data_IF_586611154268
#
_entry.id   IF_586611154268
#
_cell.length_a   1.000
_cell.length_b   1.000
_cell.length_c   1.000
_cell.angle_alpha   90.00
_cell.angle_beta   90.00
_cell.angle_gamma   90.00
#
_symmetry.space_group_name_H-M   'P 1'
#
loop_
_entity.id
_entity.type
_entity.pdbx_description
1 polymer ?
#
# COMPACT_ATOMS: atom_id res chain seq x y z
N UNK A 1 -26.88 -12.80 -23.78
CA UNK A 1 -25.97 -12.33 -22.80
C UNK A 1 -25.02 -11.01 -23.59
N UNK A 2 -24.33 -11.32 -24.34
CA UNK A 2 -23.66 -10.39 -25.30
C UNK A 2 -24.90 -9.00 -25.38
N UNK A 3 -26.03 -9.00 -25.87
CA UNK A 3 -26.66 -7.79 -26.23
C UNK A 3 -26.88 -7.08 -24.97
N UNK A 4 -26.95 -7.77 -23.41
CA UNK A 4 -26.88 -6.76 -22.90
C UNK A 4 -25.73 -6.04 -22.19
N UNK A 5 -24.78 -6.90 -22.49
CA UNK A 5 -23.34 -6.24 -22.21
C UNK A 5 -23.32 -4.76 -22.97
N UNK A 6 -23.49 -4.96 -23.99
CA UNK A 6 -23.51 -4.01 -25.47
C UNK A 6 -24.40 -3.04 -24.98
N UNK A 7 -25.31 -3.25 -24.19
CA UNK A 7 -26.46 -1.83 -23.56
C UNK A 7 -25.54 -1.37 -22.47
N UNK A 8 -24.92 -2.13 -21.74
CA UNK A 8 -24.28 -1.58 -20.82
C UNK A 8 -22.76 -0.80 -21.09
N UNK A 9 -22.16 -0.90 -21.78
CA UNK A 9 -20.89 -0.65 -22.15
C UNK A 9 -21.88 0.95 -23.83
N UNK A 10 -22.79 0.59 -23.72
CA UNK A 10 -23.48 2.25 -24.61
C UNK A 10 -23.50 2.94 -23.62
N UNK A 11 -23.76 2.97 -22.34
CA UNK A 11 -23.82 4.08 -20.87
C UNK A 11 -23.39 3.83 -20.47
N UNK A 12 -22.11 3.21 -20.03
CA UNK A 12 -20.89 3.40 -19.51
C UNK A 12 -20.10 4.43 -19.85
N UNK A 13 -19.38 5.25 -18.67
CA UNK A 13 -18.44 5.87 -18.68
C UNK A 13 -17.16 4.95 -18.70
N UNK A 14 -17.03 3.89 -17.88
CA UNK A 14 -15.64 3.01 -17.79
C UNK A 14 -16.29 1.67 -18.04
N UNK A 15 -15.44 1.07 -18.86
CA UNK A 15 -15.60 -0.39 -19.02
C UNK A 15 -13.90 -0.72 -18.16
N UNK A 16 -14.08 -2.23 -17.64
CA UNK A 16 -13.05 -2.47 -16.88
C UNK A 16 -13.39 -4.14 -16.86
N UNK A 17 -11.80 -4.55 -17.06
CA UNK A 17 -11.78 -6.26 -17.43
C UNK A 17 -10.30 -6.53 -17.34
N UNK A 18 -10.62 -7.62 -16.62
CA UNK A 18 -9.34 -8.29 -16.06
C UNK A 18 -8.92 -9.41 -16.70
N UNK A 19 -9.45 -10.32 -17.44
CA UNK A 19 -9.14 -11.65 -18.05
C UNK A 19 -7.81 -11.09 -18.72
N UNK A 20 -7.21 -12.98 -19.18
CA UNK A 20 -6.25 -13.08 -19.90
C UNK A 20 -6.33 -12.15 -21.25
N UNK A 21 -5.57 -11.97 -21.93
CA UNK A 21 -5.37 -11.41 -22.87
C UNK A 21 -6.01 -11.71 -23.95
N UNK A 22 -6.42 -10.85 -24.77
CA UNK A 22 -7.03 -11.41 -26.00
C UNK A 22 -8.83 -12.54 -25.22
N UNK A 23 -8.88 -12.77 -24.51
CA UNK A 23 -10.29 -13.16 -24.03
C UNK A 23 -11.33 -12.29 -24.22
N UNK A 24 -11.72 -11.39 -23.80
CA UNK A 24 -12.74 -10.17 -23.98
C UNK A 24 -12.69 -9.91 -25.46
N UNK A 25 -11.70 -9.92 -26.10
CA UNK A 25 -11.41 -9.65 -27.70
C UNK A 25 -12.43 -11.03 -28.62
N UNK A 26 -12.17 -12.12 -28.02
CA UNK A 26 -12.23 -13.33 -28.37
C UNK A 26 -14.27 -13.47 -28.54
N UNK A 27 -14.76 -12.41 -27.05
CA UNK A 27 -16.10 -12.16 -27.31
C UNK A 27 -16.73 -11.23 -27.98
N UNK A 28 -16.07 -10.83 -28.79
CA UNK A 28 -16.28 -9.28 -29.67
C UNK A 28 -16.64 -8.16 -28.68
N UNK A 29 -15.71 -8.00 -27.79
CA UNK A 29 -15.75 -6.87 -26.99
C UNK A 29 -14.36 -6.29 -26.81
N UNK A 30 -13.47 -6.27 -27.82
CA UNK A 30 -12.06 -5.57 -28.19
C UNK A 30 -12.49 -4.10 -27.66
N UNK A 31 -10.89 -3.23 -26.93
CA UNK A 31 -11.17 -1.98 -27.17
C UNK A 31 -11.68 -1.01 -28.32
N UNK A 32 -11.57 -1.35 -29.48
CA UNK A 32 -12.06 -0.93 -30.50
C UNK A 32 -13.41 -1.70 -31.19
N UNK A 33 -13.99 -2.87 -30.43
CA UNK A 33 -15.41 -2.95 -30.40
C UNK A 33 -16.14 -2.47 -29.80
N UNK A 34 -15.62 -1.78 -28.21
CA UNK A 34 -15.79 -1.04 -27.19
C UNK A 34 -16.42 0.38 -28.17
N UNK A 35 -15.12 0.68 -28.60
CA UNK A 35 -15.10 2.44 -28.41
C UNK A 35 -16.64 2.35 -29.64
N UNK A 36 -16.38 1.86 -30.73
CA UNK A 36 -17.70 1.86 -32.01
C UNK A 36 -19.15 1.65 -31.28
N UNK A 37 -19.20 1.12 -29.97
CA UNK A 37 -20.58 0.95 -29.08
C UNK A 37 -20.26 2.24 -28.60
N UNK A 38 -19.44 2.74 -27.58
CA UNK A 38 -19.20 4.37 -26.80
C UNK A 38 -17.72 4.77 -27.34
N UNK A 39 -18.23 5.78 -28.11
CA UNK A 39 -17.30 6.67 -28.30
C UNK A 39 -16.27 7.61 -27.35
N UNK A 40 -16.80 7.44 -26.48
CA UNK A 40 -16.61 8.01 -25.08
C UNK A 40 -16.12 7.23 -24.12
N UNK A 41 -16.23 6.08 -24.21
CA UNK A 41 -15.30 5.01 -23.08
C UNK A 41 -14.35 5.26 -22.48
N UNK A 42 -13.87 4.77 -21.37
CA UNK A 42 -12.96 4.79 -20.87
C UNK A 42 -13.01 3.45 -20.72
N UNK A 43 -11.70 2.73 -21.73
CA UNK A 43 -11.93 1.28 -21.58
C UNK A 43 -10.62 0.43 -21.01
N UNK A 44 -10.83 -0.14 -19.96
CA UNK A 44 -9.59 -0.55 -19.16
C UNK A 44 -9.42 -1.77 -19.27
N UNK A 45 -8.19 -2.26 -19.39
CA UNK A 45 -7.72 -3.72 -19.16
C UNK A 45 -6.81 -4.00 -18.39
N UNK A 46 -7.06 -4.49 -17.42
CA UNK A 46 -5.83 -5.06 -15.82
C UNK A 46 -5.55 -6.39 -16.31
N UNK A 47 -4.19 -6.90 -16.31
CA UNK A 47 -4.12 -8.12 -16.39
C UNK A 47 -2.42 -8.13 -15.97
N UNK A 48 -2.09 -9.13 -15.35
CA UNK A 48 -0.91 -9.70 -14.65
C UNK A 48 0.41 -9.32 -15.06
N UNK A 49 0.64 -9.96 -16.21
CA UNK A 49 1.73 -9.49 -16.79
C UNK A 49 2.04 -8.50 -18.20
N UNK A 50 1.10 -7.78 -18.19
CA UNK A 50 0.63 -6.90 -19.27
C UNK A 50 0.35 -8.16 -20.70
N UNK A 51 -0.26 -7.11 -21.83
CA UNK A 51 -0.67 -7.80 -23.10
C UNK A 51 0.45 -8.51 -23.54
N UNK A 52 2.07 -8.02 -23.64
CA UNK A 52 2.79 -8.50 -24.31
C UNK A 52 4.12 -9.53 -23.57
N UNK A 53 5.29 -9.89 -24.28
CA UNK A 53 6.02 -10.56 -23.59
C UNK A 53 5.75 -11.58 -23.08
N UNK A 54 6.78 -12.67 -23.38
CA UNK A 54 7.09 -13.59 -22.84
C UNK A 54 5.78 -14.60 -21.51
N UNK A 55 5.46 -13.64 -20.53
CA UNK A 55 4.44 -13.97 -19.79
C UNK A 55 2.99 -13.71 -19.39
N UNK A 56 2.78 -12.85 -20.53
CA UNK A 56 1.33 -12.43 -21.11
C UNK A 56 0.66 -13.63 -20.87
N UNK A 57 0.52 -14.70 -21.18
CA UNK A 57 -0.47 -15.70 -20.98
C UNK A 57 -0.49 -16.45 -19.84
N UNK A 58 0.76 -15.92 -19.01
CA UNK A 58 1.03 -16.98 -17.88
C UNK A 58 -0.22 -16.63 -16.79
N UNK A 59 -0.61 -17.89 -15.74
CA UNK A 59 -1.87 -17.28 -15.14
C UNK A 59 -0.64 -16.86 -13.69
N UNK A 60 -1.48 -16.02 -13.46
CA UNK A 60 -1.10 -15.12 -11.75
C UNK A 60 -1.80 -14.70 -10.67
N UNK A 61 -1.22 -14.65 -9.82
CA UNK A 61 -2.28 -14.44 -8.65
C UNK A 61 -1.04 -13.27 -7.40
N UNK A 62 -1.69 -12.94 -6.77
CA UNK A 62 -0.66 -12.14 -5.95
C UNK A 62 0.18 -12.26 -5.40
N UNK A 63 0.43 -13.26 -5.18
CA UNK A 63 2.18 -14.00 -4.28
C UNK A 63 3.36 -14.34 -5.71
N UNK A 64 2.45 -14.62 -6.62
CA UNK A 64 3.30 -14.75 -7.93
C UNK A 64 3.81 -13.31 -8.28
N UNK A 65 2.98 -12.28 -8.55
CA UNK A 65 3.80 -11.20 -8.50
C UNK A 65 4.72 -10.70 -7.59
N UNK A 66 3.78 -10.41 -6.54
CA UNK A 66 5.50 -10.48 -4.98
C UNK A 66 6.23 -11.16 -5.34
N UNK A 67 6.42 -12.45 -5.52
CA UNK A 67 7.70 -12.74 -5.66
C UNK A 67 8.83 -11.98 -7.21
N UNK A 68 8.26 -12.22 -7.71
CA UNK A 68 8.54 -11.43 -9.43
C UNK A 68 9.50 -10.22 -9.41
N UNK A 69 8.42 -8.97 -8.72
CA UNK A 69 8.53 -7.36 -8.07
C UNK A 69 8.94 -7.27 -7.33
N UNK A 70 10.21 -7.64 -6.96
CA UNK A 70 10.84 -7.75 -5.62
C UNK A 70 10.04 -7.70 -4.17
N UNK A 71 8.99 -7.54 -3.98
CA UNK A 71 8.41 -7.68 -2.70
C UNK A 71 9.00 -8.81 -1.75
N UNK A 72 9.18 -10.45 -2.29
CA UNK A 72 9.13 -11.02 -1.86
C UNK A 72 11.25 -11.13 -1.30
N UNK A 73 11.96 -10.66 -1.85
CA UNK A 73 13.20 -10.40 -1.72
C UNK A 73 13.63 -9.58 -1.17
N UNK A 74 12.74 -8.01 -1.22
CA UNK A 74 12.99 -7.11 0.41
C UNK A 74 12.79 -7.21 1.66
N UNK A 75 11.48 -8.52 1.69
CA UNK A 75 10.88 -9.10 2.89
C UNK A 75 12.39 -10.49 3.38
N UNK A 76 13.81 -10.71 3.07
CA UNK A 76 14.69 -11.72 3.17
C UNK A 76 14.99 -11.74 4.36
N UNK A 77 14.93 -12.59 5.17
CA UNK A 77 15.55 -12.89 6.35
C UNK A 77 16.74 -13.72 6.39
N UNK A 78 17.21 -14.27 7.75
CA UNK A 78 18.38 -15.58 7.22
C UNK A 78 17.85 -16.93 6.74
N UNK A 79 16.41 -16.91 7.19
CA UNK A 79 16.00 -18.06 6.51
C UNK A 79 15.53 -18.24 5.09
N UNK A 80 15.72 -17.00 4.27
CA UNK A 80 15.40 -16.76 3.22
C UNK A 80 13.99 -15.75 2.57
N UNK A 81 13.93 -15.64 1.71
CA UNK A 81 13.24 -14.61 0.88
C UNK A 81 11.27 -15.36 1.68
N UNK A 82 10.35 -14.04 1.87
CA UNK A 82 8.92 -14.00 2.34
C UNK A 82 8.22 -13.35 1.56
N UNK A 83 7.04 -13.63 1.65
CA UNK A 83 6.15 -12.97 1.21
C UNK A 83 5.43 -12.08 2.26
N UNK A 84 5.09 -11.03 1.83
CA UNK A 84 4.01 -9.61 2.67
C UNK A 84 2.64 -10.61 3.26
N UNK A 85 2.34 -10.78 3.86
CA UNK A 85 1.06 -11.73 4.56
C UNK A 85 -0.17 -10.93 3.83
N UNK A 86 -0.14 -10.16 2.81
CA UNK A 86 -1.66 -9.88 2.31
C UNK A 86 -1.40 -9.83 0.88
N UNK A 87 -2.64 -9.58 0.12
CA UNK A 87 -2.63 -9.29 -1.00
C UNK A 87 -2.35 -7.64 -1.35
N UNK A 88 -0.90 -7.55 -1.22
CA UNK A 88 -0.24 -6.11 -1.48
C UNK A 88 -0.04 -5.79 -2.98
N UNK A 89 0.32 -6.77 -3.70
CA UNK A 89 0.52 -6.68 -5.38
C UNK A 89 -0.79 -6.80 -5.65
N UNK A 90 -1.80 -6.76 -5.53
CA UNK A 90 -3.10 -6.79 -5.72
C UNK A 90 -3.58 -5.45 -5.92
N UNK A 91 -3.72 -4.84 -4.64
CA UNK A 91 -3.98 -3.67 -3.71
C UNK A 91 -3.34 -2.79 -4.61
N UNK A 92 -1.88 -2.66 -4.50
CA UNK A 92 -0.97 -1.94 -5.65
C UNK A 92 -1.44 -1.63 -7.20
N UNK A 93 -2.31 -2.50 -8.08
CA UNK A 93 -2.57 -2.76 -8.86
C UNK A 93 -3.88 -1.91 -9.23
N UNK A 94 -4.56 -2.39 -8.00
CA UNK A 94 -6.29 -1.67 -8.15
C UNK A 94 -5.91 -0.08 -7.49
N UNK A 95 -4.83 0.36 -6.74
CA UNK A 95 -4.85 2.04 -6.61
C UNK A 95 -4.29 2.42 -8.12
N UNK A 96 -3.57 1.75 -8.77
CA UNK A 96 -2.75 2.38 -10.07
C UNK A 96 -4.23 2.46 -11.14
N UNK A 97 -4.75 1.13 -11.24
CA UNK A 97 -5.97 1.53 -11.86
C UNK A 97 -6.78 2.62 -11.81
N UNK A 98 -7.16 2.48 -10.68
CA UNK A 98 -7.76 3.62 -10.02
C UNK A 98 -7.43 5.15 -10.17
N UNK A 99 -6.40 5.35 -9.97
CA UNK A 99 -5.51 6.59 -10.17
C UNK A 99 -5.95 6.91 -11.75
N UNK A 100 -5.28 5.52 -12.78
CA UNK A 100 -5.59 5.61 -14.20
C UNK A 100 -6.08 6.14 -15.13
N UNK A 101 -7.42 5.40 -14.44
CA UNK A 101 -8.81 5.91 -14.81
C UNK A 101 -9.61 7.20 -14.28
N UNK A 102 -9.24 7.55 -12.87
CA UNK A 102 -9.77 9.12 -13.37
C UNK A 102 -8.79 10.15 -13.67
N UNK A 103 -7.93 9.65 -14.30
CA UNK A 103 -6.53 11.14 -15.21
C UNK A 103 -7.33 10.91 -16.67
N UNK A 104 -7.79 9.16 -16.84
CA UNK A 104 -8.13 9.16 -17.90
C UNK A 104 -9.70 10.14 -18.59
N UNK A 105 -10.64 9.65 -17.26
CA UNK A 105 -11.88 10.04 -17.46
C UNK A 105 -11.71 11.71 -17.40
N UNK A 106 -10.61 12.79 -16.36
CA UNK A 106 -10.61 14.01 -16.85
C UNK A 106 -9.92 14.05 -17.99
N UNK A 107 -9.02 13.51 -18.61
CA UNK A 107 -8.32 14.03 -20.47
C UNK A 107 -9.67 13.49 -21.01
N UNK A 108 -10.44 12.79 -20.98
CA UNK A 108 -11.71 12.55 -22.09
C UNK A 108 -12.53 13.96 -21.94
N UNK A 109 -13.08 15.23 -20.53
CA UNK A 109 -13.49 15.59 -20.23
C UNK A 109 -13.23 16.99 -21.04
N UNK A 110 -11.73 16.90 -21.17
CA UNK A 110 -10.83 18.34 -22.00
C UNK A 110 -11.05 17.66 -23.64
N UNK A 111 -10.74 16.57 -24.31
CA UNK A 111 -10.33 15.88 -25.17
C UNK A 111 -11.27 15.78 -25.85
N UNK A 112 -12.87 14.88 -25.72
CA UNK A 112 -13.54 14.50 -26.03
C UNK A 112 -13.31 12.89 -26.51
N UNK A 113 -12.21 12.69 -26.41
CA UNK A 113 -11.54 11.21 -27.01
C UNK A 113 -11.81 10.26 -26.04
N UNK A 114 -11.97 8.98 -26.55
CA UNK A 114 -11.83 7.50 -25.73
C UNK A 114 -10.73 7.42 -25.45
N UNK A 115 -10.47 6.71 -24.26
CA UNK A 115 -9.09 6.22 -23.87
C UNK A 115 -8.98 4.53 -23.50
N UNK A 116 -8.06 4.19 -24.13
CA UNK A 116 -7.79 2.78 -23.69
C UNK A 116 -6.47 2.59 -22.60
N UNK A 117 -6.68 2.47 -21.31
CA UNK A 117 -6.07 2.06 -19.89
C UNK A 117 -5.55 1.27 -19.88
N UNK A 118 -4.41 0.49 -20.02
CA UNK A 118 -3.66 -0.89 -19.92
C UNK A 118 -2.62 -0.72 -18.70
N UNK A 119 -3.48 -1.84 -17.74
CA UNK A 119 -2.16 -1.65 -16.80
C UNK A 119 -1.67 -3.86 -16.30
N UNK A 120 -0.35 -3.09 -16.27
CA UNK A 120 -0.03 -4.86 -15.57
C UNK A 120 0.47 -4.90 -14.56
N UNK A 121 -0.13 -5.31 -13.39
CA UNK A 121 0.74 -5.69 -11.48
C UNK A 121 1.44 -5.99 -11.84
N UNK A 122 2.43 -6.07 -13.33
CA UNK A 122 4.09 -6.27 -12.18
C UNK A 122 4.40 -5.23 -12.66
N UNK A 123 4.12 -4.05 -13.77
CA UNK A 123 4.62 -3.13 -14.33
C UNK A 123 4.22 -2.11 -12.85
N UNK A 124 2.99 -2.20 -12.28
CA UNK A 124 2.90 -1.16 -11.34
C UNK A 124 3.48 -1.41 -10.29
N UNK A 125 3.61 -2.70 -10.02
CA UNK A 125 4.38 -3.04 -8.64
C UNK A 125 6.02 -2.91 -8.83
N UNK A 126 6.72 -2.71 -10.25
CA UNK A 126 8.09 -2.50 -9.89
C UNK A 126 8.23 -0.84 -9.89
N UNK A 127 7.36 -0.29 -10.52
CA UNK A 127 6.97 1.17 -10.48
C UNK A 127 7.14 1.26 -8.93
N UNK A 128 5.88 0.66 -8.32
CA UNK A 128 5.99 0.89 -6.88
C UNK A 128 6.81 0.74 -5.82
N UNK A 129 7.63 -0.04 -6.06
CA UNK A 129 8.58 -0.40 -5.48
C UNK A 129 10.28 0.47 -5.63
N UNK A 130 10.41 0.65 -6.46
CA UNK A 130 11.64 1.36 -7.62
C UNK A 130 12.03 2.13 -6.48
N UNK A 131 11.72 3.09 -5.99
CA UNK A 131 11.89 4.47 -5.15
C UNK A 131 13.42 3.67 -4.20
N UNK A 132 12.44 2.16 -2.87
CA UNK A 132 12.71 2.12 -2.02
C UNK A 132 13.68 0.49 -2.24
N UNK A 133 13.00 -0.50 -2.40
CA UNK A 133 13.66 -1.56 -2.77
C UNK A 133 14.35 -2.01 -3.89
N UNK A 134 14.79 -1.51 -5.11
CA UNK A 134 15.40 -1.07 -6.06
C UNK A 134 16.21 -0.07 -6.14
N UNK A 135 16.29 0.71 -5.44
CA UNK A 135 16.98 2.14 -5.53
C UNK A 135 18.95 1.52 -5.56
N UNK A 136 19.16 1.06 -5.50
CA UNK A 136 20.39 0.40 -5.99
C UNK A 136 20.50 0.17 -7.31
N UNK A 137 19.30 -0.74 -8.16
CA UNK A 137 19.15 -0.74 -9.47
C UNK A 137 19.50 0.55 -10.73
N UNK A 138 19.26 1.56 -9.61
CA UNK A 138 18.83 3.24 -10.11
C UNK A 138 20.07 3.68 -10.76
N UNK A 139 20.80 3.60 -10.50
CA UNK A 139 22.35 4.15 -11.07
C UNK A 139 23.17 2.51 -11.34
N UNK A 140 23.70 2.57 -12.79
CA UNK A 140 24.12 1.62 -13.34
C UNK A 140 25.72 2.12 -13.74
N UNK A 141 26.35 3.02 -13.23
CA UNK A 141 27.77 3.60 -13.07
C UNK A 141 28.58 3.19 -11.93
N UNK A 142 29.67 2.15 -11.91
CA UNK A 142 30.42 1.70 -11.15
C UNK A 142 30.96 2.42 -10.01
N UNK A 143 31.50 3.75 -10.09
CA UNK A 143 31.66 4.85 -9.90
C UNK A 143 30.68 5.34 -8.64
N UNK A 144 29.26 5.53 -8.50
CA UNK A 144 28.52 5.63 -8.13
C UNK A 144 28.45 5.36 -6.78
N UNK A 145 28.03 6.53 -5.96
CA UNK A 145 28.28 6.41 -4.36
C UNK A 145 27.21 5.65 -3.89
N UNK A 146 27.44 4.50 -3.30
CA UNK A 146 26.01 3.41 -2.95
C UNK A 146 25.83 3.42 -1.40
N UNK A 147 24.69 4.08 -1.39
CA UNK A 147 24.04 4.40 -0.05
C UNK A 147 23.80 3.53 0.66
N UNK A 148 23.87 3.16 2.17
CA UNK A 148 22.82 2.18 3.09
C UNK A 148 21.51 1.87 2.53
N UNK A 149 21.01 0.59 2.21
CA UNK A 149 19.76 -0.01 1.96
C UNK A 149 18.48 0.65 2.99
N UNK A 150 17.49 1.24 2.55
CA UNK A 150 17.23 1.43 3.60
C UNK A 150 15.85 0.80 4.12
N UNK A 151 15.96 -0.77 3.39
CA UNK A 151 15.47 -1.86 3.94
C UNK A 151 15.66 -2.15 4.91
N UNK A 152 16.74 -2.24 5.40
CA UNK A 152 17.66 -2.20 6.71
C UNK A 152 17.20 -1.37 8.33
N UNK A 153 16.42 -0.42 7.76
CA UNK A 153 15.39 0.92 8.65
C UNK A 153 14.51 0.38 8.80
N UNK A 154 13.78 -0.58 8.10
CA UNK A 154 12.33 -1.24 8.97
C UNK A 154 12.34 -1.76 9.85
N UNK A 155 12.52 -1.45 11.15
CA UNK A 155 12.78 -2.61 11.82
C UNK A 155 11.44 -2.38 13.26
N UNK A 156 11.28 -3.42 14.22
CA UNK A 156 10.87 -3.14 15.05
C UNK A 156 11.78 -3.41 16.63
N UNK A 157 11.22 -2.46 17.59
CA UNK A 157 11.92 -3.00 19.08
C UNK A 157 11.67 -3.27 19.72
N UNK A 158 12.07 -4.49 20.81
CA UNK A 158 11.44 -4.97 21.94
C UNK A 158 11.55 -4.17 22.96
N UNK A 159 10.37 -4.41 23.67
CA UNK A 159 10.46 -3.81 25.34
C UNK A 159 10.37 -5.05 25.80
N UNK A 160 10.63 -4.83 27.25
CA UNK A 160 10.26 -5.66 28.24
C UNK A 160 8.79 -6.36 28.17
N UNK A 161 7.68 -6.08 27.92
CA UNK A 161 6.53 -6.23 27.34
C UNK A 161 5.86 -6.25 26.24
N UNK A 162 6.54 -5.78 25.25
CA UNK A 162 6.03 -6.12 23.97
C UNK A 162 7.28 -5.22 22.94
N UNK A 163 6.33 -4.83 21.90
CA UNK A 163 7.39 -4.26 20.69
C UNK A 163 6.87 -2.58 20.11
N UNK A 164 8.17 -1.73 19.57
CA UNK A 164 7.95 -0.52 19.56
C UNK A 164 8.32 -0.52 18.02
N UNK A 165 7.99 0.44 17.14
CA UNK A 165 8.75 1.40 16.16
C UNK A 165 9.31 2.52 16.55
N UNK A 166 10.12 2.69 16.70
CA UNK A 166 10.98 4.36 16.82
C UNK A 166 11.88 4.52 15.63
N UNK A 167 11.31 5.74 15.33
CA UNK A 167 12.68 6.39 14.05
C UNK A 167 13.54 8.08 14.98
N UNK A 168 14.56 7.96 14.94
CA UNK A 168 15.32 8.92 15.18
C UNK A 168 16.19 9.45 14.03
N UNK A 169 16.29 9.37 13.04
CA UNK A 169 16.56 9.81 11.51
C UNK A 169 17.93 11.01 11.53
N UNK A 170 17.51 12.32 12.93
CA UNK A 170 17.85 13.29 12.49
C UNK A 170 18.91 13.44 13.74
N UNK A 171 20.07 14.09 13.94
CA UNK A 171 20.82 14.26 14.47
C UNK A 171 20.64 14.58 16.46
N UNK A 172 19.42 15.79 16.06
CA UNK A 172 18.46 15.82 16.74
C UNK A 172 17.76 15.16 17.70
N UNK A 173 16.88 14.20 16.99
CA UNK A 173 16.33 13.60 17.71
C UNK A 173 16.97 11.99 17.74
N UNK A 174 17.90 11.94 17.38
CA UNK A 174 19.22 11.04 17.99
C UNK A 174 19.71 11.10 19.69
N UNK A 175 20.10 12.58 19.66
CA UNK A 175 20.56 12.92 20.91
C UNK A 175 19.54 12.70 21.58
N UNK A 176 17.93 13.14 21.79
CA UNK A 176 16.54 13.15 22.56
C UNK A 176 16.53 12.13 22.76
N UNK A 177 16.02 10.85 21.71
CA UNK A 177 15.95 9.45 22.14
C UNK A 177 16.79 9.08 23.57
N UNK A 178 18.36 8.96 22.92
CA UNK A 178 19.47 8.28 24.21
C UNK A 178 18.79 9.63 25.49
N UNK A 179 18.71 10.59 25.38
CA UNK A 179 18.65 11.38 26.77
C UNK A 179 17.33 10.83 27.37
N UNK A 180 16.44 10.69 26.87
CA UNK A 180 14.99 10.25 27.24
C UNK A 180 15.35 8.81 27.69
N UNK A 181 16.03 7.82 27.18
CA UNK A 181 16.32 6.60 27.57
C UNK A 181 17.50 6.61 28.63
N UNK A 182 17.48 8.05 29.05
CA UNK A 182 19.35 7.38 29.67
C UNK A 182 20.37 7.20 29.30
N UNK A 183 20.65 6.94 28.28
CA UNK A 183 21.53 6.73 27.37
C UNK A 183 22.75 7.62 26.79
N UNK A 184 23.32 9.13 27.77
CA UNK A 184 23.76 9.72 27.47
C UNK A 184 25.19 9.27 26.60
N UNK A 185 25.66 8.36 26.96
CA UNK A 185 26.84 7.49 26.86
C UNK A 185 26.57 7.15 24.92
N UNK A 186 25.40 6.81 24.66
CA UNK A 186 25.65 6.22 23.00
C UNK A 186 25.18 8.11 22.34
N UNK A 187 24.91 8.81 23.07
CA UNK A 187 24.35 10.16 22.61
C UNK A 187 25.54 10.96 21.85
N UNK A 188 26.70 10.88 22.68
CA UNK A 188 27.86 11.44 22.62
C UNK A 188 29.12 10.13 21.65
N UNK A 189 28.52 9.21 21.34
CA UNK A 189 29.54 7.97 20.90
C UNK A 189 29.93 8.76 19.61
N UNK A 190 31.26 8.80 18.75
CA UNK A 190 31.23 9.26 17.65
C UNK A 190 31.19 8.49 16.25
N UNK A 191 30.92 7.22 16.84
CA UNK A 191 30.17 6.16 15.77
C UNK A 191 28.35 7.03 15.50
N UNK A 192 27.69 7.22 16.58
CA UNK A 192 26.36 8.15 16.07
C UNK A 192 25.67 9.21 16.11
N UNK A 193 27.04 9.92 16.49
CA UNK A 193 26.98 11.67 16.75
C UNK A 193 26.34 12.55 15.72
N UNK A 194 26.29 11.88 14.06
CA UNK A 194 25.92 12.74 13.20
C UNK A 194 25.31 11.38 12.07
N UNK A 195 24.43 11.64 11.08
CA UNK A 195 23.65 10.83 10.54
C UNK A 195 24.85 9.95 9.46
N UNK A 196 25.39 10.57 9.08
CA UNK A 196 26.42 10.11 8.35
C UNK A 196 27.61 9.01 8.78
N UNK A 197 27.47 9.39 10.52
CA UNK A 197 28.37 8.18 10.94
C UNK A 197 27.01 7.40 11.60
N UNK A 198 26.37 7.46 11.91
CA UNK A 198 24.99 6.33 11.77
C UNK A 198 24.97 5.70 10.57
N UNK A 199 24.82 6.35 9.65
CA UNK A 199 25.12 5.35 8.37
C UNK A 199 25.52 4.34 8.28
N UNK A 200 27.44 4.32 8.32
CA UNK A 200 28.54 3.82 8.65
C UNK A 200 28.50 2.52 9.35
N UNK A 201 27.91 2.90 10.59
CA UNK A 201 27.75 1.98 11.89
C UNK A 201 26.47 1.96 12.03
N UNK A 202 25.35 1.37 10.69
CA UNK A 202 24.17 1.29 10.76
C UNK A 202 23.73 0.15 11.83
N UNK A 203 24.59 -1.04 11.78
CA UNK A 203 24.16 -2.13 12.72
C UNK A 203 24.04 -2.25 13.84
N UNK A 204 25.37 -1.35 14.18
CA UNK A 204 25.19 -1.34 15.59
C UNK A 204 24.45 -0.19 16.55
N UNK A 205 23.90 0.73 15.30
CA UNK A 205 23.36 1.63 15.73
C UNK A 205 21.78 1.17 16.01
N UNK A 206 21.26 0.49 15.14
CA UNK A 206 20.05 -0.04 15.29
C UNK A 206 20.18 -1.15 16.74
N UNK A 207 20.69 -1.89 16.67
CA UNK A 207 21.16 -2.93 18.02
C UNK A 207 21.00 -1.79 18.96
N UNK A 208 21.78 -0.72 19.47
CA UNK A 208 21.65 0.14 20.47
C UNK A 208 20.18 0.43 21.18
N UNK A 209 19.53 0.76 19.46
CA UNK A 209 17.86 0.97 20.37
C UNK A 209 16.99 -0.62 21.31
N UNK A 210 17.14 -1.83 20.64
CA UNK A 210 17.11 -3.02 20.79
C UNK A 210 17.32 -2.70 22.87
N UNK A 211 18.70 -3.10 23.05
CA UNK A 211 19.63 -2.68 24.25
C UNK A 211 18.42 -1.40 25.05
N UNK A 212 18.40 -0.05 24.77
CA UNK A 212 17.64 0.93 25.31
C UNK A 212 16.65 0.53 25.26
N UNK A 213 15.85 -0.05 24.72
CA UNK A 213 13.84 0.13 24.98
C UNK A 213 13.85 -1.14 25.61
N UNK A 214 14.28 -2.34 25.49
CA UNK A 214 14.32 -3.61 26.28
C UNK A 214 14.29 -3.38 27.83
N UNK A 215 14.79 -2.24 28.16
CA UNK A 215 14.86 -2.21 29.64
C UNK A 215 13.94 -1.39 30.12
N UNK A 216 12.33 -1.14 29.63
CA UNK A 216 11.36 -0.47 29.91
C UNK A 216 9.90 -1.43 29.00
N UNK A 217 8.83 -0.92 29.72
CA UNK A 217 7.70 -1.46 29.02
C UNK A 217 7.71 -0.58 28.34
N UNK A 218 6.47 -1.18 27.04
CA UNK A 218 6.10 -0.23 25.97
C UNK A 218 5.54 1.17 26.54
N UNK A 219 4.66 1.46 27.39
CA UNK A 219 4.17 2.56 28.19
C UNK A 219 5.45 3.63 28.40
N UNK A 220 6.35 2.86 29.34
CA UNK A 220 7.45 4.13 29.71
C UNK A 220 8.16 4.47 28.08
N UNK A 221 8.47 3.30 27.51
CA UNK A 221 9.34 3.73 26.27
C UNK A 221 8.55 4.85 25.27
N UNK A 222 7.19 4.69 25.38
CA UNK A 222 6.48 5.76 24.62
C UNK A 222 5.94 6.80 25.17
N UNK A 223 6.09 6.66 26.38
CA UNK A 223 5.61 8.24 27.25
C UNK A 223 7.42 9.10 27.22
N UNK A 224 8.32 8.09 26.96
CA UNK A 224 9.81 8.95 27.13
C UNK A 224 9.69 9.30 25.66
N UNK A 225 9.84 8.82 24.58
CA UNK A 225 10.26 9.09 23.46
C UNK A 225 8.69 9.87 22.74
N UNK A 226 7.74 10.20 23.35
CA UNK A 226 6.81 11.50 23.01
C UNK A 226 7.15 12.44 23.72
N UNK A 227 7.62 12.67 25.02
CA UNK A 227 8.27 13.25 25.62
C UNK A 227 9.11 14.23 25.12
N UNK A 228 10.01 13.37 24.17
CA UNK A 228 11.45 13.64 23.62
C UNK A 228 10.79 14.07 22.38
N UNK A 229 10.19 14.69 21.93
CA UNK A 229 9.61 14.99 20.34
C UNK A 229 10.15 13.81 19.16
N UNK A 230 10.14 12.45 19.88
CA UNK A 230 11.04 11.51 18.63
C UNK A 230 9.48 10.33 18.35
N UNK A 231 8.89 10.17 17.29
CA UNK A 231 7.91 9.08 16.88
C UNK A 231 8.34 7.95 17.19
N UNK A 232 7.26 7.25 18.06
CA UNK A 232 7.46 6.44 18.38
C UNK A 232 5.81 5.93 18.42
N UNK A 233 5.76 4.82 18.38
CA UNK A 233 4.35 4.06 18.79
C UNK A 233 4.61 2.38 19.00
N UNK A 234 3.53 2.05 19.83
CA UNK A 234 3.53 0.26 19.81
C UNK A 234 3.15 -0.36 18.63
N UNK A 235 3.33 -1.59 18.55
CA UNK A 235 2.97 -2.39 17.50
C UNK A 235 1.30 -3.38 18.00
N UNK A 236 0.89 -2.83 17.38
CA UNK A 236 -0.21 -3.46 17.57
C UNK A 236 -0.83 -4.95 16.98
N UNK A 237 -1.42 -5.95 17.58
CA UNK A 237 -2.14 -7.25 16.52
C UNK A 237 -3.34 -6.58 16.06
N UNK A 238 -3.54 -7.37 14.58
CA UNK A 238 -4.62 -6.48 14.02
C UNK A 238 -5.78 -6.49 14.70
N UNK A 239 -6.38 -7.37 16.01
CA UNK A 239 -7.48 -7.64 16.77
C UNK A 239 -7.21 -6.25 17.77
N UNK A 240 -6.20 -5.74 17.81
CA UNK A 240 -6.52 -4.28 19.09
C UNK A 240 -6.17 -3.23 18.06
N UNK A 241 -6.32 -2.91 16.72
CA UNK A 241 -6.28 -1.96 15.64
C UNK A 241 -7.45 -0.94 16.21
N UNK A 242 -8.83 -2.09 15.94
CA UNK A 242 -10.36 -1.36 16.25
C UNK A 242 -10.39 -0.73 17.39
N UNK A 243 -9.92 -0.79 18.37
CA UNK A 243 -9.75 -0.82 20.12
C UNK A 243 -8.91 0.35 20.38
N UNK A 244 -7.68 0.74 19.08
CA UNK A 244 -7.12 1.96 19.67
C UNK A 244 -8.19 3.13 20.03
N UNK A 245 -7.33 3.56 20.83
CA UNK A 245 -7.91 5.45 21.17
C UNK A 245 -8.16 6.33 19.93
N UNK A 246 -7.22 6.62 19.60
CA UNK A 246 -7.18 7.59 18.25
C UNK A 246 -7.79 6.80 17.15
N UNK A 247 -8.00 5.68 16.47
CA UNK A 247 -8.82 4.87 15.54
C UNK A 247 -10.52 5.06 15.94
N UNK A 248 -10.61 5.06 17.39
CA UNK A 248 -11.94 5.05 17.59
C UNK A 248 -12.49 6.52 17.55
N UNK A 249 -11.75 7.52 18.28
CA UNK A 249 -11.63 8.77 18.02
C UNK A 249 -11.95 9.42 16.94
N UNK A 250 -11.29 9.08 15.23
CA UNK A 250 -11.45 9.58 14.73
C UNK A 250 -12.11 9.08 13.88
N UNK A 251 -13.29 7.79 14.16
CA UNK A 251 -14.12 6.99 13.76
C UNK A 251 -13.58 6.32 12.28
N UNK A 252 -12.07 5.83 12.20
CA UNK A 252 -11.72 5.05 11.26
C UNK A 252 -12.08 3.64 11.01
N UNK A 253 -12.97 3.06 11.86
CA UNK A 253 -13.72 2.15 11.56
C UNK A 253 -15.40 2.27 12.45
N UNK A 254 -16.37 1.79 11.25
CA UNK A 254 -18.09 2.08 12.24
C UNK A 254 -18.22 0.78 12.24
N UNK A 255 -19.11 0.68 12.90
CA UNK A 255 -20.01 -0.83 13.17
C UNK A 255 -21.23 -0.71 12.59
N UNK A 256 -21.62 -1.27 11.81
CA UNK A 256 -22.89 -1.17 10.74
C UNK A 256 -23.55 -2.53 11.08
N UNK A 257 -25.40 -2.81 11.02
CA UNK A 257 -25.79 -3.77 11.33
C UNK A 257 -26.01 -4.06 9.50
N UNK A 258 -25.46 -5.57 9.35
CA UNK A 258 -25.44 -6.53 8.14
C UNK A 258 -27.13 -7.85 8.63
N UNK A 259 -27.98 -7.29 7.38
CA UNK A 259 -29.33 -7.65 7.32
C UNK A 259 -29.21 -9.70 7.82
N UNK A 260 -27.93 -9.96 7.42
CA UNK A 260 -27.67 -11.86 7.43
C UNK A 260 -27.26 -11.96 8.29
N UNK A 261 -25.80 -11.10 8.23
CA UNK A 261 -24.33 -11.93 9.20
C UNK A 261 -24.40 -11.16 10.57
N UNK A 262 -25.38 -9.78 10.95
CA UNK A 262 -25.04 -9.20 12.34
C UNK A 262 -24.47 -8.24 12.05
N UNK A 263 -23.87 -8.02 13.21
CA UNK A 263 -23.07 -6.36 13.44
C UNK A 263 -21.37 -6.62 12.67
N UNK A 264 -21.64 -5.92 12.06
CA UNK A 264 -20.04 -5.72 11.58
C UNK A 264 -19.14 -4.50 11.71
N UNK A 265 -17.66 -4.78 11.43
CA UNK A 265 -16.52 -3.80 11.45
C UNK A 265 -16.64 -3.06 9.81
N UNK A 266 -16.70 -1.87 9.56
CA UNK A 266 -16.57 -1.95 7.86
C UNK A 266 -15.30 -0.22 8.67
N UNK A 267 -14.15 -0.12 7.47
CA UNK A 267 -12.89 0.63 7.63
C UNK A 267 -13.74 1.58 6.79
N UNK A 268 -13.37 3.60 7.36
CA UNK A 268 -13.51 4.12 6.33
C UNK A 268 -12.56 4.54 5.35
N UNK A 269 -13.02 4.92 4.12
CA UNK A 269 -11.76 5.49 3.51
C UNK A 269 -10.76 6.45 3.78
N UNK A 270 -9.85 6.39 3.31
CA UNK A 270 -8.58 7.26 4.09
C UNK A 270 -9.22 9.06 3.25
N UNK A 271 -9.38 8.71 2.44
CA UNK A 271 -9.81 10.31 1.88
C UNK A 271 -10.94 11.08 2.40
N UNK A 272 -10.96 12.17 2.66
CA UNK A 272 -12.60 13.17 2.95
C UNK A 272 -12.61 14.22 2.31
N UNK A 273 -13.45 14.40 1.23
CA UNK A 273 -14.26 15.20 0.81
C UNK A 273 -15.39 16.05 1.00
N UNK A 274 -15.12 17.85 0.76
CA UNK A 274 -15.53 18.54 1.21
C UNK A 274 -16.16 18.91 3.14
N UNK A 275 -14.65 18.29 3.76
CA UNK A 275 -15.03 18.06 5.55
C UNK A 275 -16.68 17.10 5.72
N UNK A 276 -16.68 16.56 4.89
CA UNK A 276 -17.75 15.29 5.26
C UNK A 276 -17.36 14.76 6.23
N UNK A 277 -18.48 15.00 7.39
CA UNK A 277 -18.05 14.35 8.34
C UNK A 277 -19.02 13.13 9.09
N UNK A 278 -20.16 12.89 8.11
CA UNK A 278 -20.63 12.03 8.08
C UNK A 278 -20.11 11.10 6.89
N UNK A 279 -19.73 9.48 7.48
CA UNK A 279 -19.41 8.39 6.78
C UNK A 279 -20.72 7.49 7.24
N UNK A 280 -21.58 7.34 5.95
CA UNK A 280 -22.06 6.17 5.78
C UNK A 280 -21.83 4.89 5.38
N UNK A 281 -21.55 3.92 5.68
CA UNK A 281 -20.92 3.05 5.44
C UNK A 281 -22.14 2.08 4.72
N UNK A 282 -21.68 1.23 3.63
CA UNK A 282 -22.66 0.60 3.16
C UNK A 282 -21.86 -1.01 3.02
N UNK A 283 -23.21 -2.30 3.52
CA UNK A 283 -22.19 -3.50 3.61
C UNK A 283 -22.20 -3.52 1.97
N UNK A 284 -21.86 -4.46 1.69
CA UNK A 284 -21.45 -5.43 0.45
C UNK A 284 -22.55 -6.32 0.48
N UNK A 285 -23.17 -6.08 -0.54
CA UNK A 285 -24.59 -7.03 -1.53
C UNK A 285 -24.36 -8.17 -1.05
N UNK A 286 -25.41 -9.33 -0.76
CA UNK A 286 -24.96 -10.50 -0.56
C UNK A 286 -25.21 -11.07 -2.06
N UNK A 287 -24.54 -12.51 -1.97
CA UNK A 287 -23.70 -13.28 -2.99
C UNK A 287 -25.40 -13.55 -3.55
N UNK A 288 -25.16 -13.67 -5.09
CA UNK A 288 -25.88 -13.69 -6.54
C UNK A 288 -26.97 -12.39 -6.17
N UNK A 289 -26.96 -11.04 -5.60
CA UNK A 289 -27.75 -10.32 -5.40
C UNK A 289 -27.39 -8.80 -5.70
N UNK A 290 -28.34 -8.37 -6.91
CA UNK A 290 -27.66 -7.25 -7.63
C UNK A 290 -28.52 -5.99 -7.06
N UNK A 291 -29.14 -6.17 -6.01
CA UNK A 291 -30.45 -5.27 -5.51
C UNK A 291 -30.30 -4.73 -4.56
N UNK A 292 -28.75 -4.77 -3.95
CA UNK A 292 -28.36 -3.95 -2.97
C UNK A 292 -28.07 -2.45 -2.59
N UNK A 293 -28.13 -1.82 -4.31
CA UNK A 293 -27.82 -0.73 -4.49
C UNK A 293 -28.72 -0.21 -4.63
N UNK A 294 -29.43 0.69 -4.30
CA UNK A 294 -30.91 1.88 -4.54
C UNK A 294 -29.78 2.37 -6.12
N UNK A 295 -30.95 2.09 -7.26
CA UNK A 295 -30.17 2.60 -8.63
C UNK A 295 -29.85 4.16 -8.20
N UNK A 296 -29.16 4.90 -8.84
CA UNK A 296 -28.68 6.42 -8.58
C UNK A 296 -29.85 7.21 -9.16
N UNK A 297 -30.64 6.63 -9.65
CA UNK A 297 -32.25 7.12 -10.57
C UNK A 297 -33.58 6.72 -9.67
N UNK A 298 -33.48 6.72 -8.36
CA UNK A 298 -34.86 6.23 -7.47
C UNK A 298 -34.81 7.20 -6.61
#
# INVERSE_FOLDING_TARGET
AKEILRSFIKDADVFIEGFRPGAVSRLGFSADEAFKINPKLVYVSSSGFGAEGPYSERPVYDPVIQAISGWAGAQRTADGPSLIRGMVADKVAALTTSQAITAALFARNETGECQHVQVSMLEANIAFNWPDVMMHETVLDDDALHLPNLLGSYQLFSTSDGWVSVTAGTDSQWKAVCSALSRDDLANDERFSTAANRSKHFTEWYASFDEMLSAFTTLEALQKCQAADVPAVRVLDPSEVAHDIHVKEVGSIAEIDHPVVGKLRVPRQGAIFNNATEYNPRYAPAYCLLYTSPSPRD
#
